data_IF_183589438513
#
_entry.id   IF_183589438513
#
_cell.length_a   1.000
_cell.length_b   1.000
_cell.length_c   1.000
_cell.angle_alpha   90.00
_cell.angle_beta   90.00
_cell.angle_gamma   90.00
#
_symmetry.space_group_name_H-M   'P 1'
#
loop_
_entity.id
_entity.type
_entity.pdbx_description
1 polymer ?
#
# COMPACT_ATOMS: atom_id res chain seq x y z
N UNK A 1 -54.87 -13.61 22.52
CA UNK A 1 -53.72 -14.01 22.16
C UNK A 1 -53.23 -12.90 20.60
N UNK A 2 -54.39 -12.46 19.90
CA UNK A 2 -54.03 -11.62 18.43
C UNK A 2 -52.91 -10.11 18.99
N UNK A 3 -53.33 -9.70 19.84
CA UNK A 3 -52.24 -8.30 20.29
C UNK A 3 -50.74 -8.87 20.57
N UNK A 4 -50.54 -10.02 20.99
CA UNK A 4 -49.32 -10.89 21.21
C UNK A 4 -48.41 -10.74 19.75
N UNK A 5 -48.93 -11.44 18.84
CA UNK A 5 -48.22 -11.37 17.32
C UNK A 5 -48.12 -10.21 16.46
N UNK A 6 -49.29 -9.26 16.64
CA UNK A 6 -49.15 -7.62 16.34
C UNK A 6 -47.22 -7.24 17.04
N UNK A 7 -47.75 -6.89 18.38
CA UNK A 7 -46.63 -6.48 18.93
C UNK A 7 -45.45 -7.16 18.63
N UNK A 8 -45.13 -8.45 18.34
CA UNK A 8 -43.98 -9.00 18.01
C UNK A 8 -43.65 -8.67 16.52
N UNK A 9 -44.28 -8.50 15.90
CA UNK A 9 -44.12 -8.42 13.93
C UNK A 9 -43.82 -6.93 14.24
N UNK A 10 -43.99 -5.98 15.10
CA UNK A 10 -43.71 -4.59 15.09
C UNK A 10 -42.44 -4.58 15.55
N UNK A 11 -42.05 -5.93 16.39
CA UNK A 11 -40.49 -5.49 17.09
C UNK A 11 -39.41 -6.36 16.12
N UNK A 12 -39.70 -7.16 15.32
CA UNK A 12 -39.48 -8.17 14.20
C UNK A 12 -38.97 -6.90 13.17
N UNK A 13 -39.87 -5.75 12.66
CA UNK A 13 -39.77 -4.66 11.86
C UNK A 13 -38.95 -4.28 11.90
N UNK A 14 -38.50 -3.56 13.03
CA UNK A 14 -38.11 -2.13 13.87
C UNK A 14 -36.72 -2.57 14.11
N UNK A 15 -36.59 -4.35 14.64
CA UNK A 15 -35.07 -5.16 14.43
C UNK A 15 -34.62 -5.22 12.94
N UNK A 16 -35.32 -5.46 11.99
CA UNK A 16 -34.96 -5.81 10.68
C UNK A 16 -34.47 -4.25 9.97
N UNK A 17 -35.10 -3.37 9.89
CA UNK A 17 -34.83 -2.08 9.65
C UNK A 17 -33.68 -1.32 10.32
N UNK A 18 -33.47 -1.62 11.81
CA UNK A 18 -32.32 -1.11 12.68
C UNK A 18 -30.94 -1.86 11.83
N UNK A 19 -31.00 -3.21 11.45
CA UNK A 19 -30.14 -3.94 10.82
C UNK A 19 -29.88 -3.52 9.73
N UNK A 20 -30.85 -3.27 8.79
CA UNK A 20 -30.24 -2.50 7.35
C UNK A 20 -29.94 -1.21 7.41
N UNK A 21 -30.51 -0.05 8.30
CA UNK A 21 -29.41 1.18 8.64
C UNK A 21 -28.00 0.84 8.66
N UNK A 22 -28.22 -0.04 10.01
CA UNK A 22 -26.51 -0.01 10.72
C UNK A 22 -25.68 -0.65 9.24
N UNK A 23 -26.45 -1.23 8.51
CA UNK A 23 -25.45 -1.89 7.59
C UNK A 23 -25.01 -0.87 6.23
N UNK A 24 -26.22 -0.19 5.76
CA UNK A 24 -25.92 1.06 5.24
C UNK A 24 -24.65 2.08 5.70
N UNK A 25 -24.85 2.07 6.77
CA UNK A 25 -23.99 3.22 7.50
C UNK A 25 -22.55 2.90 7.37
N UNK A 26 -22.16 1.28 7.56
CA UNK A 26 -21.05 0.70 7.61
C UNK A 26 -20.74 0.69 6.15
N UNK A 27 -21.26 0.49 5.23
CA UNK A 27 -21.47 0.72 3.91
C UNK A 27 -20.39 1.70 3.21
N UNK A 28 -21.28 3.30 3.46
CA UNK A 28 -20.89 4.52 3.42
C UNK A 28 -19.52 4.98 4.31
N UNK A 29 -19.62 4.28 5.46
CA UNK A 29 -18.27 4.26 6.39
C UNK A 29 -16.96 4.09 5.64
N UNK A 30 -17.00 2.28 5.08
CA UNK A 30 -16.17 2.16 4.16
C UNK A 30 -15.73 2.60 3.11
N UNK A 31 -16.73 3.10 2.25
CA UNK A 31 -15.97 3.98 0.57
C UNK A 31 -15.21 4.84 1.58
N UNK A 32 -16.00 5.97 2.74
CA UNK A 32 -15.18 6.87 2.98
C UNK A 32 -14.33 6.76 3.72
N UNK A 33 -13.79 5.27 4.38
CA UNK A 33 -12.13 5.07 4.95
C UNK A 33 -11.60 5.15 3.67
N UNK A 34 -11.51 4.33 2.84
CA UNK A 34 -10.80 4.09 1.71
C UNK A 34 -10.32 5.73 0.74
N UNK A 35 -10.86 6.71 0.93
CA UNK A 35 -10.86 7.75 0.36
C UNK A 35 -9.31 8.64 0.65
N UNK A 36 -8.27 7.94 1.31
CA UNK A 36 -7.29 8.47 1.61
C UNK A 36 -5.71 7.75 1.04
N UNK A 37 -5.67 7.85 0.06
CA UNK A 37 -4.52 7.48 -0.36
C UNK A 37 -3.27 6.76 0.78
N UNK A 38 -2.92 5.34 0.19
CA UNK A 38 -2.28 4.36 0.97
C UNK A 38 -0.87 5.64 1.85
N UNK A 39 -0.29 6.23 0.68
CA UNK A 39 0.77 6.86 1.04
C UNK A 39 0.98 7.54 2.30
N UNK A 40 -0.58 8.43 2.63
CA UNK A 40 -0.53 9.12 3.86
C UNK A 40 -0.99 8.64 5.01
N UNK A 41 -1.38 6.73 5.04
CA UNK A 41 -1.42 6.68 6.01
C UNK A 41 0.22 6.03 6.93
N UNK A 42 -0.15 6.09 8.18
CA UNK A 42 0.72 5.66 8.94
C UNK A 42 1.68 4.55 9.05
N UNK A 43 2.74 4.19 8.30
CA UNK A 43 3.59 3.53 7.98
C UNK A 43 4.18 2.76 9.10
N UNK A 44 4.60 1.22 9.34
CA UNK A 44 5.21 0.77 10.48
C UNK A 44 6.82 1.22 10.54
N UNK A 45 7.48 1.64 11.20
CA UNK A 45 8.83 1.91 11.41
C UNK A 45 10.08 0.98 11.73
N UNK A 46 9.44 -0.44 11.47
CA UNK A 46 10.25 -1.62 12.03
C UNK A 46 10.99 -1.84 11.03
N UNK A 47 12.61 -2.01 10.76
CA UNK A 47 13.76 -2.45 10.09
C UNK A 47 13.10 -3.45 9.27
N UNK A 48 13.33 -3.86 8.06
CA UNK A 48 12.96 -4.95 6.93
C UNK A 48 13.70 -6.31 7.59
N UNK A 49 13.62 -7.48 7.60
CA UNK A 49 14.49 -8.34 7.45
C UNK A 49 15.83 -8.41 5.78
N UNK A 50 17.19 -8.42 6.62
CA UNK A 50 18.18 -9.05 5.50
C UNK A 50 17.89 -9.59 4.25
N UNK A 51 17.11 -10.19 4.19
CA UNK A 51 16.56 -10.56 2.58
C UNK A 51 15.85 -9.86 1.77
N UNK A 52 15.61 -8.82 2.50
CA UNK A 52 14.53 -8.13 1.63
C UNK A 52 15.77 -7.07 1.39
N UNK A 53 16.82 -6.73 1.80
CA UNK A 53 18.04 -6.04 0.64
C UNK A 53 18.37 -6.48 -0.30
N UNK A 54 18.68 -7.87 -0.28
CA UNK A 54 18.65 -8.72 -1.52
C UNK A 54 17.46 -8.58 -2.53
N UNK A 55 16.09 -9.23 -1.66
CA UNK A 55 15.40 -9.00 -2.89
C UNK A 55 14.75 -7.72 -3.53
N UNK A 56 15.44 -6.46 -3.34
CA UNK A 56 14.84 -5.48 -3.16
C UNK A 56 16.24 -5.20 -4.85
N UNK A 57 17.43 -5.89 -4.77
CA UNK A 57 18.30 -5.75 -5.80
C UNK A 57 17.94 -6.39 -6.92
N UNK A 58 17.14 -7.95 -6.77
CA UNK A 58 16.85 -8.95 -7.30
C UNK A 58 15.68 -8.28 -8.05
N UNK A 59 14.82 -7.68 -7.97
CA UNK A 59 13.47 -7.05 -8.27
C UNK A 59 13.85 -6.08 -9.67
N UNK A 60 15.05 -5.35 -8.74
CA UNK A 60 15.26 -4.08 -10.16
C UNK A 60 16.05 -4.86 -11.12
N UNK A 61 17.02 -5.72 -10.55
CA UNK A 61 17.83 -6.03 -11.38
C UNK A 61 16.97 -7.31 -12.63
N UNK A 62 15.70 -7.69 -12.27
CA UNK A 62 15.33 -8.65 -13.61
C UNK A 62 14.26 -7.52 -14.44
N UNK A 63 13.57 -6.57 -13.74
CA UNK A 63 12.88 -5.78 -14.33
C UNK A 63 13.25 -4.35 -14.51
N UNK A 64 14.40 -4.06 -14.68
CA UNK A 64 15.32 -3.05 -14.65
C UNK A 64 14.18 -1.42 -14.79
N UNK A 65 13.40 -1.57 -14.36
CA UNK A 65 11.93 -0.02 -14.14
C UNK A 65 11.57 -0.33 -12.68
N UNK A 66 11.40 0.72 -11.60
CA UNK A 66 10.94 0.77 -10.28
C UNK A 66 9.45 0.37 -10.09
N UNK A 67 8.60 0.70 -11.18
CA UNK A 67 7.34 0.36 -10.75
C UNK A 67 7.24 -1.32 -11.20
N UNK A 68 8.35 -2.24 -11.86
CA UNK A 68 8.32 -3.29 -12.17
C UNK A 68 8.80 -4.60 -11.00
N UNK A 69 9.58 -3.42 -10.11
CA UNK A 69 10.25 -3.72 -8.99
C UNK A 69 9.48 -3.87 -7.76
N UNK A 70 8.86 -3.12 -7.85
CA UNK A 70 7.55 -2.70 -6.64
C UNK A 70 6.42 -3.80 -6.85
N UNK A 71 6.24 -3.56 -8.13
CA UNK A 71 4.99 -5.13 -7.77
C UNK A 71 5.47 -6.35 -7.89
N UNK A 72 6.85 -6.90 -8.30
CA UNK A 72 7.77 -8.20 -7.76
C UNK A 72 7.54 -8.19 -5.85
N UNK A 73 8.16 -6.86 -5.88
CA UNK A 73 8.24 -7.38 -4.28
C UNK A 73 7.04 -7.25 -3.53
N UNK A 74 5.80 -6.54 -4.42
CA UNK A 74 4.37 -6.89 -3.76
C UNK A 74 4.05 -8.58 -3.61
N UNK A 75 4.18 -9.26 -4.44
CA UNK A 75 3.75 -10.66 -4.90
C UNK A 75 4.89 -11.06 -3.84
N UNK A 76 5.95 -10.83 -3.40
CA UNK A 76 7.01 -11.97 -2.50
C UNK A 76 6.77 -11.22 -1.15
N UNK A 77 6.51 -9.93 -0.57
CA UNK A 77 6.24 -10.04 0.42
C UNK A 77 4.63 -9.52 1.14
N UNK A 78 3.79 -11.15 0.91
CA UNK A 78 2.24 -10.37 1.40
C UNK A 78 2.33 -9.99 3.29
N UNK A 79 3.46 -10.29 3.94
CA UNK A 79 3.19 -9.59 5.50
C UNK A 79 4.47 -9.57 5.92
N UNK A 80 4.45 -8.58 7.15
CA UNK A 80 5.61 -7.81 7.92
C UNK A 80 4.74 -6.11 7.52
N UNK A 81 6.27 -5.70 7.52
CA UNK A 81 7.04 -4.29 7.50
C UNK A 81 6.46 -3.75 6.25
N UNK A 82 6.97 -4.56 5.32
CA UNK A 82 7.23 -4.25 3.71
C UNK A 82 5.92 -4.36 2.93
N UNK A 83 4.98 -5.68 3.62
CA UNK A 83 3.52 -5.66 2.75
C UNK A 83 3.01 -3.88 2.64
N UNK A 84 3.12 -3.68 4.08
CA UNK A 84 2.17 -2.00 4.25
C UNK A 84 2.88 -0.72 3.05
N UNK A 85 4.44 -0.55 3.20
CA UNK A 85 4.99 -0.07 2.40
C UNK A 85 5.57 0.01 0.98
N UNK A 86 5.58 -0.94 0.68
CA UNK A 86 5.49 -1.31 -0.84
C UNK A 86 3.99 -0.88 -1.43
N UNK A 87 3.21 -1.30 -1.28
CA UNK A 87 1.77 -0.40 -1.38
C UNK A 87 1.66 0.83 -1.59
N UNK A 88 2.12 1.54 -0.22
CA UNK A 88 2.09 2.64 -0.24
C UNK A 88 2.96 3.46 -1.45
N UNK A 89 4.67 2.75 -2.06
CA UNK A 89 5.18 3.31 -2.62
C UNK A 89 4.39 3.29 -4.04
N UNK A 90 3.67 2.32 -4.07
CA UNK A 90 3.26 1.94 -5.57
C UNK A 90 2.01 3.19 -5.87
N UNK A 91 1.01 2.95 -4.26
CA UNK A 91 0.16 4.06 -4.77
C UNK A 91 0.65 5.72 -4.60
N UNK A 92 1.69 6.01 -3.74
CA UNK A 92 2.16 6.87 -4.63
C UNK A 92 2.50 7.44 -5.90
N UNK A 93 3.45 6.25 -6.67
CA UNK A 93 3.72 6.05 -7.96
C UNK A 93 2.94 6.19 -9.12
N UNK A 94 1.54 5.62 -8.72
CA UNK A 94 0.22 5.71 -9.48
C UNK A 94 -0.51 6.86 -9.43
N UNK A 95 -1.00 7.19 -8.17
CA UNK A 95 -2.08 8.01 -7.97
C UNK A 95 -1.68 9.39 -7.45
N UNK A 96 -0.30 9.57 -7.44
CA UNK A 96 0.45 10.58 -6.74
C UNK A 96 -0.05 12.00 -8.02
N UNK A 97 0.24 13.41 -7.78
CA UNK A 97 0.40 14.53 -8.59
C UNK A 97 1.90 14.32 -9.14
N UNK A 98 2.80 14.21 -8.37
CA UNK A 98 4.37 14.37 -8.58
C UNK A 98 4.69 13.09 -9.61
N UNK A 99 4.92 11.78 -8.77
CA UNK A 99 5.05 10.52 -9.19
C UNK A 99 6.58 10.26 -9.29
N UNK A 100 7.03 11.18 -8.09
CA UNK A 100 8.73 10.91 -8.47
C UNK A 100 9.26 10.03 -7.31
N UNK A 101 10.69 9.75 -8.03
CA UNK A 101 11.11 8.27 -7.34
C UNK A 101 11.96 8.84 -6.14
N UNK A 102 12.23 9.66 -6.01
CA UNK A 102 12.97 10.09 -4.35
C UNK A 102 11.55 9.74 -3.44
N UNK A 103 10.60 10.47 -3.07
CA UNK A 103 9.31 10.57 -2.24
C UNK A 103 8.73 9.00 -2.41
N UNK A 104 9.07 8.01 -3.71
CA UNK A 104 8.96 6.95 -3.58
C UNK A 104 8.99 6.38 -2.79
N UNK A 105 10.47 5.86 -2.68
CA UNK A 105 11.54 5.46 -2.10
C UNK A 105 11.83 6.16 -0.46
N UNK A 106 11.06 7.10 -0.39
CA UNK A 106 10.70 7.81 1.40
C UNK A 106 9.73 7.02 1.58
N UNK A 107 8.34 6.53 0.98
CA UNK A 107 7.45 5.51 1.51
C UNK A 107 7.84 4.43 1.75
N UNK A 108 8.72 3.73 0.66
CA UNK A 108 9.97 2.13 0.68
C UNK A 108 10.29 2.10 1.92
N UNK A 109 11.27 3.41 2.22
CA UNK A 109 12.32 3.17 3.29
C UNK A 109 11.84 2.73 4.74
N UNK A 110 12.50 2.07 5.50
CA UNK A 110 12.28 1.54 6.62
C UNK A 110 13.33 2.59 7.34
N UNK A 111 14.31 3.19 7.10
CA UNK A 111 15.19 4.21 7.53
C UNK A 111 16.42 3.58 8.11
N UNK A 112 16.52 2.25 7.49
CA UNK A 112 17.72 2.18 7.98
C UNK A 112 18.84 2.36 6.61
N UNK A 113 19.92 1.99 6.92
CA UNK A 113 21.45 3.09 6.72
C UNK A 113 21.37 1.40 4.80
N UNK A 114 21.24 0.28 5.09
CA UNK A 114 21.70 -0.43 4.29
C UNK A 114 20.50 -0.82 3.13
N UNK A 115 19.12 -0.32 3.38
CA UNK A 115 17.69 -0.26 2.00
C UNK A 115 18.38 0.86 1.62
N UNK A 116 18.56 2.46 2.21
CA UNK A 116 18.63 3.32 1.90
C UNK A 116 20.03 3.37 0.88
N UNK A 117 20.53 3.00 1.01
CA UNK A 117 21.96 2.90 0.05
C UNK A 117 21.78 2.04 -1.31
N UNK A 118 21.13 0.99 -1.02
CA UNK A 118 20.27 0.08 -2.07
C UNK A 118 19.47 1.18 -3.10
N UNK A 119 18.56 1.40 -2.25
CA UNK A 119 17.20 2.53 -2.76
C UNK A 119 18.31 3.99 -3.48
N UNK A 120 18.95 4.49 -3.48
CA UNK A 120 20.40 5.46 -3.65
C UNK A 120 20.75 4.73 -5.12
N UNK A 121 21.35 3.68 -4.61
CA UNK A 121 21.90 3.00 -6.48
C UNK A 121 21.15 2.98 -6.83
N UNK A 122 19.48 2.52 -6.89
CA UNK A 122 18.66 2.17 -8.11
C UNK A 122 18.54 3.58 -8.43
N UNK A 123 18.13 4.72 -7.68
CA UNK A 123 17.70 6.12 -7.88
C UNK A 123 18.62 6.25 -9.42
N UNK A 124 20.02 6.30 -8.81
CA UNK A 124 20.82 7.04 -9.51
C UNK A 124 21.05 6.07 -11.22
N UNK A 125 20.74 4.94 -11.07
CA UNK A 125 20.62 3.90 -12.20
C UNK A 125 19.31 4.49 -13.42
N UNK A 126 18.16 5.04 -12.65
CA UNK A 126 17.15 5.83 -13.29
C UNK A 126 17.56 7.02 -13.61
N UNK A 127 18.38 8.07 -12.83
CA UNK A 127 18.10 8.85 -13.61
C UNK A 127 19.22 8.94 -14.49
N UNK A 128 20.12 8.05 -14.46
CA UNK A 128 21.25 7.74 -15.33
C UNK A 128 20.36 7.35 -16.84
N UNK A 129 19.78 6.45 -16.62
CA UNK A 129 18.96 5.72 -17.79
C UNK A 129 17.79 7.01 -18.07
N UNK A 130 17.03 7.75 -17.69
CA UNK A 130 16.47 8.63 -18.31
C UNK A 130 16.73 9.71 -19.10
N UNK A 131 18.75 10.09 -18.70
CA UNK A 131 19.50 11.38 -19.10
C UNK A 131 20.08 10.12 -20.43
N UNK A 132 20.04 9.62 -20.73
CA UNK A 132 20.36 8.58 -21.95
C UNK A 132 22.15 8.25 -21.66
N UNK A 133 22.84 7.64 -20.25
CA UNK A 133 24.28 7.96 -20.30
C UNK A 133 23.85 6.58 -20.42
N UNK A 134 25.02 5.59 -20.38
CA UNK A 134 25.05 4.42 -20.48
C UNK A 134 25.44 3.62 -19.41
N UNK A 135 24.67 2.97 -18.93
CA UNK A 135 24.65 2.17 -17.81
C UNK A 135 25.54 0.81 -18.26
N UNK A 136 27.27 1.45 -17.56
CA UNK A 136 28.20 0.25 -17.24
C UNK A 136 27.17 -0.66 -16.31
N UNK A 137 27.29 -1.94 -16.37
CA UNK A 137 26.72 -3.30 -15.63
C UNK A 137 27.95 -3.45 -14.49
#
# INVERSE_FOLDING_TARGET
>A
MAHNYITLGILLAFLSGGCMVVCLLNVIRSETKNKKPLYLRKLPKKPYPEEFADALRGAYCTTGDIRGMLLLLQSKWEKGTAAKRIPAALDYLENSRYRDYETTFFYLSDQSADVDTILQKILEKEVRKQKGLVCKG
#
